data_IF_003744800536
#
_entry.id   IF_003744800536
#
_cell.length_a   1.000
_cell.length_b   1.000
_cell.length_c   1.000
_cell.angle_alpha   90.00
_cell.angle_beta   90.00
_cell.angle_gamma   90.00
#
_symmetry.space_group_name_H-M   'P 1'
#
loop_
_entity.id
_entity.type
_entity.pdbx_description
1 polymer ?
#
# COMPACT_ATOMS: atom_id res chain seq x y z
N UNK A 1 -1.37 -11.18 -11.20
CA UNK A 1 -0.70 -11.34 -9.87
C UNK A 1 -1.61 -12.55 -9.32
N UNK A 2 -2.82 -12.79 -8.99
CA UNK A 2 -3.42 -13.93 -9.46
C UNK A 2 -3.20 -15.18 -10.29
N UNK A 3 -3.81 -14.67 -11.21
CA UNK A 3 -3.11 -16.14 -12.60
C UNK A 3 -2.03 -16.25 -12.70
N UNK A 4 -1.08 -15.42 -11.83
CA UNK A 4 0.64 -15.62 -11.79
C UNK A 4 0.80 -16.30 -10.46
N UNK A 5 -0.25 -16.41 -9.73
CA UNK A 5 0.26 -17.28 -8.50
C UNK A 5 1.20 -16.51 -7.39
N UNK A 6 1.30 -15.16 -7.55
CA UNK A 6 1.93 -14.25 -6.49
C UNK A 6 0.80 -13.96 -5.18
N UNK A 7 -0.36 -13.80 -5.72
CA UNK A 7 -1.56 -13.07 -4.81
C UNK A 7 -2.79 -14.55 -5.13
N UNK A 8 -3.49 -14.40 -4.07
CA UNK A 8 -4.42 -15.00 -4.01
C UNK A 8 -6.20 -14.53 -3.01
N UNK A 9 -6.87 -14.70 -3.20
CA UNK A 9 -8.34 -14.04 -2.96
C UNK A 9 -8.73 -15.13 -1.47
N UNK A 10 -9.10 -14.30 -0.29
CA UNK A 10 -9.47 -15.58 0.98
C UNK A 10 -10.48 -14.33 1.11
N UNK A 11 -11.25 -14.94 1.73
CA UNK A 11 -13.08 -14.68 2.65
C UNK A 11 -12.60 -13.98 3.58
N UNK A 12 -12.94 -12.70 3.81
CA UNK A 12 -13.05 -11.92 5.43
C UNK A 12 -13.50 -12.52 6.43
N UNK A 13 -12.51 -12.87 7.18
CA UNK A 13 -13.31 -13.95 8.27
C UNK A 13 -14.21 -13.17 9.22
N UNK A 14 -14.01 -11.65 9.39
CA UNK A 14 -15.06 -10.39 10.05
C UNK A 14 -16.42 -10.55 8.89
N UNK A 15 -16.23 -10.50 7.74
CA UNK A 15 -17.43 -10.30 6.64
C UNK A 15 -17.55 -11.13 5.30
N UNK A 16 -17.84 -12.26 5.62
CA UNK A 16 -18.64 -12.50 4.87
C UNK A 16 -18.86 -12.41 3.11
N UNK A 17 -19.09 -11.36 2.90
CA UNK A 17 -19.13 -10.70 1.68
C UNK A 17 -17.92 -9.96 1.31
N UNK A 18 -17.19 -9.33 2.14
CA UNK A 18 -16.15 -8.84 1.73
C UNK A 18 -14.49 -10.33 1.43
N UNK A 19 -13.64 -9.91 0.84
CA UNK A 19 -12.53 -10.92 -0.13
C UNK A 19 -11.01 -9.76 0.27
N UNK A 20 -10.42 -10.39 1.28
CA UNK A 20 -9.04 -10.05 1.33
C UNK A 20 -8.19 -10.43 0.29
N UNK A 21 -7.48 -10.07 -0.10
CA UNK A 21 -6.00 -10.43 -1.21
C UNK A 21 -4.72 -10.50 -0.56
N UNK A 22 -4.81 -11.10 -0.40
CA UNK A 22 -2.84 -11.81 0.47
C UNK A 22 -2.12 -12.48 -0.44
N UNK A 23 -0.79 -11.90 0.01
CA UNK A 23 0.34 -12.56 -0.65
C UNK A 23 0.19 -13.98 -0.58
N UNK A 24 0.29 -14.72 -1.47
CA UNK A 24 0.69 -16.46 -1.48
C UNK A 24 1.64 -16.67 -1.12
N UNK A 25 2.38 -18.16 -0.80
CA UNK A 25 3.78 -18.64 -0.11
C UNK A 25 4.72 -17.24 -0.98
N UNK A 26 4.26 -18.16 -2.54
CA UNK A 26 5.06 -17.94 -3.48
C UNK A 26 5.97 -16.57 -3.58
N UNK A 27 4.11 -15.86 -3.63
CA UNK A 27 4.00 -14.43 -3.58
C UNK A 27 5.31 -13.72 -2.40
N UNK A 28 5.42 -14.14 -1.54
CA UNK A 28 5.69 -13.85 -0.55
C UNK A 28 7.50 -13.65 -0.58
N UNK A 29 7.81 -15.36 -0.69
CA UNK A 29 8.97 -15.28 -0.90
C UNK A 29 9.63 -14.71 -2.06
N UNK A 30 9.02 -13.84 -3.27
CA UNK A 30 9.46 -13.32 -4.10
C UNK A 30 9.44 -12.09 -3.92
N UNK A 31 8.38 -11.76 -3.14
CA UNK A 31 8.50 -10.15 -2.62
C UNK A 31 9.53 -9.92 -1.79
N UNK A 32 9.93 -10.82 -0.70
CA UNK A 32 11.13 -10.95 0.25
C UNK A 32 12.77 -10.45 -0.99
N UNK A 33 12.54 -11.27 -2.09
CA UNK A 33 13.83 -11.05 -2.85
C UNK A 33 13.73 -9.92 -3.72
N UNK A 34 12.67 -9.51 -3.97
CA UNK A 34 12.69 -8.25 -4.23
C UNK A 34 12.56 -6.95 -3.34
N UNK A 35 12.20 -6.87 -2.14
CA UNK A 35 12.54 -6.23 -1.05
C UNK A 35 14.14 -5.89 -1.01
N UNK A 36 14.89 -6.62 -0.85
CA UNK A 36 16.25 -6.78 -0.39
C UNK A 36 16.49 -6.13 -1.65
N UNK A 37 16.53 -5.74 -3.36
CA UNK A 37 17.28 -5.48 -3.41
C UNK A 37 16.98 -3.95 -3.72
N UNK A 38 15.40 -3.75 -3.61
CA UNK A 38 14.87 -2.52 -3.71
C UNK A 38 15.69 -1.71 -2.33
N UNK A 39 15.80 -2.62 -1.69
CA UNK A 39 16.02 -1.66 0.06
C UNK A 39 17.60 -1.31 -0.49
N UNK A 40 18.35 -2.33 -0.88
CA UNK A 40 19.59 -1.87 -1.84
C UNK A 40 19.97 -0.45 -2.87
N UNK A 41 19.15 -0.30 -3.60
CA UNK A 41 18.34 0.41 -4.89
C UNK A 41 18.26 2.11 -3.96
N UNK A 42 17.28 1.91 -3.07
CA UNK A 42 17.16 3.15 -2.34
C UNK A 42 17.84 4.01 -1.35
N UNK A 43 18.54 2.78 -1.18
CA UNK A 43 20.01 3.11 -0.26
C UNK A 43 20.64 4.00 -0.70
N UNK A 44 21.13 2.97 -2.04
CA UNK A 44 22.37 3.54 -2.62
C UNK A 44 21.99 4.68 -3.73
N UNK A 45 20.65 5.31 -4.30
CA UNK A 45 20.05 6.53 -4.85
C UNK A 45 19.35 7.46 -4.20
N UNK A 46 18.73 7.43 -3.19
CA UNK A 46 18.20 8.21 -2.08
C UNK A 46 19.03 8.51 -0.68
N UNK A 47 18.36 7.35 -0.27
CA UNK A 47 18.74 7.55 1.47
C UNK A 47 19.86 7.43 2.05
N UNK A 48 20.99 7.39 1.50
CA UNK A 48 22.38 7.46 1.54
C UNK A 48 22.89 9.04 1.17
N UNK A 49 21.96 10.07 0.83
CA UNK A 49 22.09 11.13 0.10
C UNK A 49 21.73 12.26 0.89
N UNK A 50 20.56 11.85 2.01
CA UNK A 50 19.21 12.13 2.57
C UNK A 50 19.34 12.86 3.96
N UNK A 51 19.85 13.62 4.77
CA UNK A 51 19.80 13.89 5.96
C UNK A 51 18.68 13.57 6.85
N UNK A 52 18.88 13.21 7.86
CA UNK A 52 17.21 12.77 8.57
C UNK A 52 16.65 14.29 8.45
N UNK A 53 16.92 14.74 8.78
CA UNK A 53 16.13 16.45 8.88
C UNK A 53 15.36 16.68 6.96
N UNK A 54 16.09 16.66 6.52
CA UNK A 54 15.73 16.77 4.70
C UNK A 54 14.30 15.54 4.44
N UNK A 55 14.42 14.33 4.96
CA UNK A 55 13.50 13.11 5.15
C UNK A 55 12.64 14.28 5.67
N UNK A 56 12.53 14.08 6.56
CA UNK A 56 11.39 14.93 7.72
C UNK A 56 10.71 16.20 6.53
N UNK A 57 11.65 16.96 6.07
CA UNK A 57 10.87 18.13 5.30
C UNK A 57 10.23 17.56 4.20
N UNK A 58 10.53 16.25 3.75
CA UNK A 58 10.20 15.83 2.08
C UNK A 58 9.01 15.44 2.01
N UNK A 59 8.62 14.44 3.66
CA UNK A 59 7.86 13.62 4.24
C UNK A 59 6.54 14.32 4.44
N UNK A 60 7.00 15.74 5.21
CA UNK A 60 6.04 16.32 5.31
C UNK A 60 5.36 17.10 4.08
N UNK A 61 5.89 17.24 2.83
CA UNK A 61 5.78 18.19 1.88
C UNK A 61 4.96 17.06 1.04
N UNK A 62 5.48 15.76 0.74
CA UNK A 62 4.71 14.62 -0.15
C UNK A 62 3.00 14.01 0.83
N UNK A 63 3.22 14.30 2.16
CA UNK A 63 1.67 13.92 2.91
C UNK A 63 0.27 15.29 2.62
N UNK A 64 1.60 16.44 2.37
CA UNK A 64 0.30 17.47 2.18
C UNK A 64 -0.32 17.47 0.64
N UNK A 65 0.85 16.95 -0.55
CA UNK A 65 -0.08 16.57 -1.58
C UNK A 65 -0.83 15.51 -1.73
N UNK A 66 -0.25 14.37 -0.95
CA UNK A 66 -1.77 13.23 -0.51
C UNK A 66 -2.70 13.52 -0.15
N UNK A 67 -2.94 14.66 0.83
CA UNK A 67 -3.75 15.12 1.72
C UNK A 67 -4.87 16.24 0.13
N UNK A 68 -4.40 16.91 -0.48
CA UNK A 68 -5.27 17.26 -1.16
C UNK A 68 -5.24 16.46 -2.73
N UNK A 69 -4.78 15.83 -2.69
CA UNK A 69 -5.35 14.64 -3.97
C UNK A 69 -6.26 13.62 -3.35
N UNK A 70 -7.10 13.72 -2.37
CA UNK A 70 -7.77 13.22 -1.48
C UNK A 70 -8.97 14.04 -1.88
N UNK A 71 -8.72 15.24 -0.95
CA UNK A 71 -9.89 16.14 -1.32
C UNK A 71 -10.33 16.39 -2.68
N UNK A 72 -9.74 16.28 -3.42
CA UNK A 72 -10.08 16.50 -4.89
C UNK A 72 -10.54 15.28 -5.48
N UNK A 73 -10.49 13.82 -5.04
CA UNK A 73 -11.02 12.80 -5.66
C UNK A 73 -12.48 12.10 -4.61
N UNK A 74 -12.89 13.19 -3.80
CA UNK A 74 -13.97 12.60 -2.71
C UNK A 74 -15.33 13.12 -3.21
N UNK A 75 -15.41 12.80 -4.74
CA UNK A 75 -16.85 12.83 -5.33
C UNK A 75 -17.25 11.50 -5.98
N UNK A 76 -17.43 10.57 -5.51
CA UNK A 76 -18.23 9.50 -6.45
C UNK A 76 -17.57 7.77 -5.75
N UNK A 77 -18.33 7.87 -4.97
CA UNK A 77 -19.28 6.06 -4.61
C UNK A 77 -19.22 5.77 -3.09
N UNK A 78 -19.55 6.00 -1.93
CA UNK A 78 -21.11 5.37 -1.99
C UNK A 78 -21.31 4.25 -2.06
N UNK A 79 -21.30 2.95 -0.95
CA UNK A 79 -22.21 3.59 0.32
C UNK A 79 -22.12 3.23 2.09
N UNK A 80 -21.93 4.16 3.04
CA UNK A 80 -22.45 3.57 4.08
C UNK A 80 -23.83 3.59 4.26
N UNK A 81 -24.76 2.46 4.67
CA UNK A 81 -25.88 2.60 5.18
C UNK A 81 -26.08 1.08 6.30
N UNK A 82 -26.23 1.63 7.41
CA UNK A 82 -26.53 0.73 8.62
C UNK A 82 -27.67 0.51 8.50
N UNK A 83 -28.10 -0.95 8.83
CA UNK A 83 -29.43 -1.68 8.53
C UNK A 83 -29.70 -1.27 10.23
N UNK A 84 -30.89 -0.39 9.73
CA UNK A 84 -31.92 -0.78 11.36
C UNK A 84 -33.15 -1.29 11.18
N UNK A 85 -33.28 -2.69 11.81
CA UNK A 85 -34.10 -3.12 12.54
C UNK A 85 -35.49 -3.57 11.43
#
# INVERSE_FOLDING_TARGET
MEGSGLIERRADPADRRATRIVLSEEGTVRFREAAAFHREVVHRIFTSKVTPAEAVVMLDALERVRRGLGEEGGSGGDGDRPDAS
#
